data_IF_822677554827
#
_entry.id   IF_822677554827
#
_cell.length_a   1.000
_cell.length_b   1.000
_cell.length_c   1.000
_cell.angle_alpha   90.00
_cell.angle_beta   90.00
_cell.angle_gamma   90.00
#
_symmetry.space_group_name_H-M   'P 1'
#
loop_
_entity.id
_entity.type
_entity.pdbx_description
1 polymer ?
#
# COMPACT_ATOMS: atom_id res chain seq x y z
N UNK A 1 -22.98 23.38 52.71
CA UNK A 1 -22.46 21.94 52.74
C UNK A 1 -21.86 21.58 51.24
N UNK A 2 -21.04 21.28 51.43
CA UNK A 2 -19.87 20.84 50.66
C UNK A 2 -19.31 19.05 50.36
N UNK A 3 -19.85 19.04 49.36
CA UNK A 3 -19.78 17.87 48.58
C UNK A 3 -18.30 17.37 47.59
N UNK A 4 -17.23 16.87 48.66
CA UNK A 4 -15.87 16.44 47.77
C UNK A 4 -15.98 14.96 46.90
N UNK A 5 -15.64 15.42 45.81
CA UNK A 5 -15.17 14.15 45.24
C UNK A 5 -13.91 13.52 46.17
N UNK A 6 -14.46 12.11 45.74
CA UNK A 6 -13.03 11.21 46.12
C UNK A 6 -11.96 11.37 45.13
N UNK A 7 -10.59 12.22 45.09
CA UNK A 7 -9.37 11.77 44.54
C UNK A 7 -8.97 10.36 44.92
N UNK A 8 -8.54 9.62 43.75
CA UNK A 8 -7.14 8.89 43.92
C UNK A 8 -7.07 7.57 42.62
N UNK A 9 -6.55 8.04 41.80
CA UNK A 9 -5.97 6.96 41.15
C UNK A 9 -4.57 6.61 40.98
N UNK A 10 -3.75 6.08 42.04
CA UNK A 10 -2.46 6.11 42.39
C UNK A 10 -1.99 5.19 41.77
N UNK A 11 -0.53 5.54 40.84
CA UNK A 11 0.32 4.47 39.53
C UNK A 11 -0.35 3.24 39.98
N UNK A 12 -0.65 2.50 39.01
CA UNK A 12 -1.23 1.11 38.15
C UNK A 12 0.19 0.38 38.30
N UNK A 13 0.52 -0.66 39.40
CA UNK A 13 1.30 -1.62 39.69
C UNK A 13 1.94 -2.21 37.91
N UNK A 14 3.05 -1.87 37.97
CA UNK A 14 3.23 -3.24 37.04
C UNK A 14 3.06 -4.34 36.49
N UNK A 15 2.33 -4.78 35.58
CA UNK A 15 2.49 -6.31 35.26
C UNK A 15 4.19 -6.57 34.90
N UNK A 16 4.71 -6.88 35.29
CA UNK A 16 6.01 -7.96 34.90
C UNK A 16 5.36 -8.62 33.93
N UNK A 17 5.68 -8.35 33.18
CA UNK A 17 5.42 -9.65 31.65
C UNK A 17 6.68 -10.35 31.81
N UNK A 18 6.42 -11.62 32.66
CA UNK A 18 7.45 -12.50 32.34
C UNK A 18 8.54 -12.50 30.79
N UNK A 19 9.63 -12.04 30.75
CA UNK A 19 10.27 -12.24 30.09
C UNK A 19 10.87 -13.89 29.05
N UNK A 20 9.82 -14.05 28.55
CA UNK A 20 10.48 -14.99 27.71
C UNK A 20 11.72 -15.11 26.50
N UNK A 21 12.22 -15.98 26.47
CA UNK A 21 13.47 -15.86 25.32
C UNK A 21 13.42 -14.60 24.57
N UNK A 22 14.22 -13.76 24.33
CA UNK A 22 13.68 -12.70 23.61
C UNK A 22 13.81 -12.76 22.36
N UNK A 23 12.48 -12.73 21.89
CA UNK A 23 12.14 -13.76 20.53
C UNK A 23 12.26 -12.56 18.87
N UNK A 24 12.61 -13.19 18.03
CA UNK A 24 13.17 -12.15 16.85
C UNK A 24 12.12 -11.65 15.91
N UNK A 25 12.05 -10.10 15.95
CA UNK A 25 11.24 -9.58 14.60
C UNK A 25 11.97 -9.76 13.27
N UNK A 26 11.57 -10.12 12.27
CA UNK A 26 11.95 -10.30 10.52
C UNK A 26 11.09 -9.23 9.89
N UNK A 27 11.67 -7.86 9.33
CA UNK A 27 11.26 -7.44 8.38
C UNK A 27 11.92 -7.56 6.80
N UNK A 28 11.18 -7.25 6.01
CA UNK A 28 11.42 -7.39 4.84
C UNK A 28 10.79 -5.90 4.00
N UNK A 29 11.80 -5.35 3.15
CA UNK A 29 11.20 -4.47 2.55
C UNK A 29 11.55 -4.83 1.04
N UNK A 30 10.30 -5.51 0.17
CA UNK A 30 10.49 -5.65 -1.29
C UNK A 30 10.55 -5.10 -2.24
N UNK A 31 11.45 -3.43 -2.32
CA UNK A 31 11.49 -2.56 -3.08
C UNK A 31 11.93 -3.14 -4.31
N UNK A 32 11.92 -1.96 -5.58
CA UNK A 32 12.17 -1.59 -7.14
C UNK A 32 13.44 -2.11 -8.09
N UNK A 33 14.57 -1.95 -6.94
CA UNK A 33 15.58 -2.45 -6.86
C UNK A 33 16.56 -2.91 -6.09
N UNK A 34 15.84 -2.96 -4.66
CA UNK A 34 16.94 -3.78 -4.04
C UNK A 34 15.94 -4.17 -3.25
N UNK A 35 15.73 -5.44 -2.57
CA UNK A 35 14.75 -6.54 -1.41
C UNK A 35 15.84 -6.04 -0.35
N UNK A 36 15.84 -5.46 0.95
CA UNK A 36 16.10 -5.49 2.22
C UNK A 36 15.74 -6.23 3.30
N UNK A 37 16.68 -6.83 3.78
CA UNK A 37 15.92 -7.81 5.21
C UNK A 37 16.95 -7.66 6.63
N UNK A 38 15.53 -7.29 7.53
CA UNK A 38 16.03 -6.72 8.90
C UNK A 38 15.81 -8.14 10.31
N UNK A 39 16.74 -8.02 10.66
CA UNK A 39 16.35 -8.52 12.16
C UNK A 39 16.48 -8.22 13.28
N UNK A 40 15.46 -8.01 14.07
CA UNK A 40 15.59 -7.20 15.69
C UNK A 40 15.19 -8.40 16.46
N UNK A 41 15.72 -7.82 17.73
CA UNK A 41 15.57 -8.81 19.01
C UNK A 41 15.59 -7.19 20.14
N UNK A 42 14.24 -7.22 20.82
CA UNK A 42 14.18 -6.20 21.73
C UNK A 42 14.36 -5.02 20.71
N UNK A 43 14.80 -3.76 21.13
CA UNK A 43 15.22 -2.68 20.66
C UNK A 43 16.27 -3.02 19.68
N UNK A 44 17.29 -3.95 19.41
CA UNK A 44 18.64 -3.81 19.26
C UNK A 44 18.33 -4.36 17.42
N UNK A 45 18.86 -3.76 16.56
CA UNK A 45 19.05 -4.72 15.20
C UNK A 45 20.65 -6.02 14.97
N UNK A 46 19.98 -7.15 14.99
CA UNK A 46 20.85 -8.10 15.46
C UNK A 46 21.35 -8.50 13.65
N UNK A 47 20.69 -8.41 13.09
CA UNK A 47 21.60 -8.39 11.40
C UNK A 47 20.89 -7.84 10.71
N UNK A 48 20.93 -7.53 9.11
CA UNK A 48 20.33 -7.02 7.99
C UNK A 48 21.37 -7.38 6.54
N UNK A 49 20.93 -7.54 5.69
CA UNK A 49 20.78 -8.59 4.73
C UNK A 49 20.28 -7.14 3.70
N UNK A 50 21.02 -7.29 2.27
CA UNK A 50 20.05 -6.35 1.19
C UNK A 50 20.75 -7.53 -0.21
N UNK A 51 19.53 -7.61 -1.21
CA UNK A 51 20.11 -8.44 -2.02
C UNK A 51 18.90 -7.69 -3.23
N UNK A 52 19.53 -7.47 -4.59
CA UNK A 52 18.79 -6.82 -5.80
C UNK A 52 17.69 -7.41 -6.46
N UNK A 53 16.97 -7.21 -6.40
CA UNK A 53 15.35 -7.26 -6.75
C UNK A 53 15.42 -7.77 -8.07
N UNK A 54 15.15 -8.98 -8.49
CA UNK A 54 15.07 -9.92 -9.51
C UNK A 54 14.05 -9.36 -10.20
N UNK A 55 13.34 -8.25 -11.21
CA UNK A 55 12.38 -7.88 -12.00
C UNK A 55 11.91 -9.76 -13.09
N UNK A 56 10.97 -9.91 -12.40
CA UNK A 56 10.34 -10.94 -12.80
C UNK A 56 10.43 -12.63 -12.11
N UNK A 57 11.28 -11.80 -11.28
CA UNK A 57 11.67 -13.05 -9.95
C UNK A 57 11.81 -13.01 -8.55
N UNK A 58 10.70 -12.43 -7.95
CA UNK A 58 10.79 -11.31 -7.14
C UNK A 58 11.23 -12.75 -6.17
N UNK A 59 11.23 -14.29 -6.30
CA UNK A 59 11.36 -15.16 -4.61
C UNK A 59 12.55 -15.05 -5.03
N UNK A 60 13.96 -14.89 -5.88
CA UNK A 60 14.90 -14.81 -6.10
C UNK A 60 15.77 -13.70 -4.96
N UNK A 61 15.02 -12.68 -5.05
CA UNK A 61 15.38 -11.54 -4.31
C UNK A 61 14.94 -11.68 -3.03
N UNK A 62 13.94 -11.89 -2.68
CA UNK A 62 13.48 -12.36 -1.48
C UNK A 62 13.85 -13.63 -0.61
N UNK A 63 14.78 -14.72 -1.22
CA UNK A 63 15.51 -15.57 -0.69
C UNK A 63 16.59 -15.26 -0.19
N UNK A 64 17.78 -14.43 -1.36
CA UNK A 64 18.82 -13.70 -1.28
C UNK A 64 18.87 -13.05 0.32
N UNK A 65 17.84 -12.30 0.58
CA UNK A 65 17.84 -11.07 1.10
C UNK A 65 17.36 -12.18 2.81
N UNK A 66 16.80 -12.97 2.38
CA UNK A 66 16.52 -14.07 3.72
C UNK A 66 17.32 -14.90 4.11
N UNK A 67 18.61 -15.28 3.21
CA UNK A 67 19.94 -16.06 3.16
C UNK A 67 20.25 -15.49 4.04
N UNK A 68 21.28 -13.94 3.55
CA UNK A 68 21.82 -12.88 4.42
C UNK A 68 21.72 -12.69 5.72
N UNK A 69 20.17 -12.30 5.66
CA UNK A 69 19.80 -12.33 7.42
C UNK A 69 19.78 -13.22 8.11
N UNK A 70 19.40 -14.63 7.85
CA UNK A 70 19.46 -15.59 8.81
C UNK A 70 20.58 -16.42 9.18
N UNK A 71 21.98 -15.82 7.95
CA UNK A 71 23.50 -16.22 8.86
C UNK A 71 23.77 -15.59 9.73
N UNK A 72 23.07 -14.31 9.82
CA UNK A 72 23.67 -13.70 10.97
C UNK A 72 22.67 -14.13 12.29
N UNK A 73 21.55 -14.68 12.12
CA UNK A 73 20.97 -15.04 13.20
C UNK A 73 21.57 -16.46 14.18
N UNK A 74 20.90 -15.73 15.63
CA UNK A 74 21.64 -17.08 16.63
C UNK A 74 20.34 -17.69 16.76
N UNK A 75 20.49 -18.81 17.12
CA UNK A 75 19.61 -20.19 16.80
C UNK A 75 18.26 -19.97 17.57
N UNK A 76 17.47 -18.52 17.52
CA UNK A 76 16.45 -18.51 17.87
C UNK A 76 15.10 -18.54 16.96
N UNK A 77 13.74 -18.20 17.14
CA UNK A 77 12.91 -18.29 16.84
C UNK A 77 12.59 -16.68 16.53
N UNK A 78 12.30 -16.90 15.34
CA UNK A 78 11.11 -15.56 14.54
C UNK A 78 9.76 -15.80 14.93
N UNK A 79 9.43 -14.46 16.05
CA UNK A 79 8.46 -14.80 16.48
C UNK A 79 6.95 -14.05 15.09
N UNK A 80 7.88 -13.10 14.65
CA UNK A 80 6.59 -12.19 13.72
C UNK A 80 7.22 -11.23 12.09
N UNK A 81 7.06 -11.78 11.11
CA UNK A 81 7.36 -11.34 10.04
C UNK A 81 6.47 -10.00 9.68
N UNK A 82 7.12 -9.13 9.49
CA UNK A 82 6.22 -7.82 9.13
C UNK A 82 7.09 -7.54 7.28
N UNK A 83 6.45 -7.60 6.30
CA UNK A 83 6.31 -7.09 4.78
C UNK A 83 6.44 -5.70 4.70
N UNK A 84 7.13 -5.17 3.89
CA UNK A 84 6.65 -4.25 2.78
C UNK A 84 6.96 -3.92 1.40
N UNK A 85 6.25 -3.64 0.60
CA UNK A 85 6.65 -3.50 -0.83
C UNK A 85 6.54 -2.08 -1.65
N UNK A 86 7.61 -1.78 -1.86
CA UNK A 86 6.99 -0.27 -3.23
C UNK A 86 6.28 -0.94 -4.61
N UNK A 87 6.62 -2.34 -4.92
CA UNK A 87 5.81 -2.48 -6.20
C UNK A 87 3.99 -2.46 -6.41
N UNK A 88 3.19 -2.12 -5.51
CA UNK A 88 1.84 -1.43 -5.83
C UNK A 88 2.47 0.06 -6.13
N UNK A 89 2.96 0.48 -5.57
CA UNK A 89 2.59 1.94 -5.46
C UNK A 89 3.66 2.66 -7.06
N UNK A 90 4.50 1.92 -7.10
CA UNK A 90 5.44 1.74 -8.09
C UNK A 90 4.76 1.23 -9.78
N UNK A 91 3.33 0.33 -9.74
CA UNK A 91 2.89 -0.22 -10.54
C UNK A 91 1.83 0.81 -11.05
N UNK A 92 0.68 1.47 -10.22
CA UNK A 92 0.47 2.92 -9.76
C UNK A 92 0.61 3.98 -10.55
N UNK A 93 2.58 4.39 -10.28
CA UNK A 93 2.79 5.27 -10.68
C UNK A 93 3.27 5.48 -12.21
N UNK A 94 3.80 4.62 -12.46
CA UNK A 94 3.80 4.22 -14.07
C UNK A 94 3.16 4.00 -14.70
N UNK A 95 1.94 3.44 -14.38
CA UNK A 95 0.57 3.40 -15.27
C UNK A 95 0.69 1.96 -15.88
N UNK A 96 0.84 1.31 -14.42
CA UNK A 96 1.19 -0.21 -15.29
C UNK A 96 0.20 -1.13 -14.88
N UNK A 97 -0.91 -0.67 -14.21
CA UNK A 97 -2.08 -1.62 -13.91
C UNK A 97 -2.84 -1.95 -14.68
N UNK A 98 -3.53 -3.49 -14.30
CA UNK A 98 -4.65 -4.22 -14.97
C UNK A 98 -5.30 -3.20 -15.08
N UNK A 99 -6.18 -3.68 -16.71
CA UNK A 99 -7.69 -2.55 -17.10
C UNK A 99 -8.77 -3.51 -16.34
N UNK A 100 -9.48 -2.40 -15.67
CA UNK A 100 -10.55 -2.57 -14.97
C UNK A 100 -11.88 -2.56 -15.03
N UNK A 101 -13.09 -3.12 -14.93
CA UNK A 101 -14.16 -3.31 -15.97
C UNK A 101 -14.98 -2.60 -14.41
N UNK A 102 -15.63 -1.20 -14.16
CA UNK A 102 -15.96 -0.20 -13.43
C UNK A 102 -17.44 -0.56 -13.49
N UNK A 103 -18.28 -1.49 -12.56
CA UNK A 103 -19.63 -1.37 -12.16
C UNK A 103 -20.08 -0.48 -11.19
N UNK A 104 -20.75 0.89 -11.62
CA UNK A 104 -21.48 1.71 -10.29
C UNK A 104 -22.75 1.61 -10.31
N UNK A 105 -23.27 1.96 -9.02
CA UNK A 105 -24.94 2.18 -8.65
C UNK A 105 -24.93 3.23 -8.48
N UNK A 106 -24.90 4.80 -8.73
CA UNK A 106 -24.89 5.82 -8.44
C UNK A 106 -26.34 6.25 -7.31
N UNK A 107 -27.31 5.56 -7.88
CA UNK A 107 -28.81 5.79 -7.29
C UNK A 107 -28.96 7.60 -8.32
N UNK A 108 -29.79 8.34 -7.32
CA UNK A 108 -30.44 9.56 -7.57
C UNK A 108 -29.10 10.34 -6.87
N UNK A 109 -28.75 11.65 -7.44
CA UNK A 109 -28.19 12.99 -7.14
C UNK A 109 -27.04 13.49 -7.46
N UNK A 110 -26.06 14.24 -7.40
CA UNK A 110 -25.13 14.37 -8.12
C UNK A 110 -24.47 13.69 -9.36
N UNK A 111 -24.17 14.34 -10.29
CA UNK A 111 -23.91 13.96 -11.49
C UNK A 111 -22.19 13.47 -11.04
N UNK A 112 -22.04 12.30 -11.15
CA UNK A 112 -20.43 11.77 -10.69
C UNK A 112 -19.44 11.31 -12.29
N UNK A 113 -19.93 11.36 -13.30
CA UNK A 113 -19.53 11.06 -14.40
C UNK A 113 -18.21 11.44 -14.18
N UNK A 114 -17.94 12.85 -14.24
CA UNK A 114 -16.41 13.35 -14.67
C UNK A 114 -15.26 12.57 -13.50
N UNK A 115 -15.73 12.30 -12.50
CA UNK A 115 -15.05 11.38 -11.39
C UNK A 115 -14.75 9.49 -11.24
N UNK A 116 -15.69 9.43 -12.88
CA UNK A 116 -15.39 8.14 -12.18
C UNK A 116 -14.18 7.12 -13.24
N UNK A 117 -13.22 6.18 -13.07
CA UNK A 117 -12.60 5.77 -13.62
C UNK A 117 -12.74 5.49 -15.15
N UNK A 118 -11.88 4.75 -16.12
CA UNK A 118 -12.01 4.80 -17.26
C UNK A 118 -12.79 3.14 -17.37
N UNK A 119 -13.41 2.97 -18.37
CA UNK A 119 -14.38 1.36 -18.23
C UNK A 119 -15.39 1.38 -17.73
N UNK A 120 -16.05 2.59 -17.41
CA UNK A 120 -17.15 2.52 -16.17
C UNK A 120 -18.45 2.41 -16.91
N UNK A 121 -19.37 1.56 -15.90
CA UNK A 121 -20.43 1.20 -16.54
C UNK A 121 -21.59 1.26 -15.41
N UNK A 122 -23.02 2.56 -15.65
CA UNK A 122 -23.80 2.92 -14.61
C UNK A 122 -24.43 1.80 -14.65
N UNK A 123 -24.92 1.61 -13.93
CA UNK A 123 -26.17 0.49 -13.54
C UNK A 123 -27.41 0.97 -12.62
N UNK A 124 -28.53 0.47 -13.10
CA UNK A 124 -29.66 0.85 -12.14
C UNK A 124 -29.42 0.17 -10.82
N UNK A 125 -30.31 0.32 -9.48
CA UNK A 125 -29.91 0.11 -7.75
C UNK A 125 -29.90 1.50 -7.42
N UNK A 126 -30.42 1.50 -6.46
CA UNK A 126 -30.30 2.92 -5.30
C UNK A 126 -30.79 2.09 -4.13
N UNK A 127 -29.39 1.90 -2.91
CA UNK A 127 -29.64 2.16 -1.47
C UNK A 127 -30.07 3.79 -1.25
N UNK A 128 -30.79 3.89 -0.24
CA UNK A 128 -30.79 4.97 0.62
C UNK A 128 -29.96 5.35 1.22
N UNK A 129 -30.17 6.63 1.62
CA UNK A 129 -29.04 7.01 3.28
C UNK A 129 -29.04 6.04 4.18
N UNK A 130 -30.16 5.42 4.44
CA UNK A 130 -30.69 4.83 5.54
C UNK A 130 -30.20 3.06 5.31
N UNK A 131 -29.84 2.65 4.09
CA UNK A 131 -29.47 1.44 3.70
C UNK A 131 -31.09 0.62 2.98
N UNK A 132 -31.75 1.35 2.97
CA UNK A 132 -33.00 0.61 2.37
C UNK A 132 -32.87 0.79 0.94
N UNK A 133 -33.22 -0.49 0.12
CA UNK A 133 -33.49 -0.39 -1.12
C UNK A 133 -34.60 0.33 -1.91
N UNK A 134 -34.02 1.19 -2.72
CA UNK A 134 -35.07 2.44 -3.31
C UNK A 134 -35.37 1.62 -4.73
N UNK A 135 -34.73 1.27 -5.09
CA UNK A 135 -34.10 0.72 -6.96
C UNK A 135 -33.71 -0.58 -6.58
N UNK A 136 -34.35 -1.86 -7.08
CA UNK A 136 -33.54 -3.17 -7.30
C UNK A 136 -32.42 -2.74 -8.72
N UNK A 137 -31.04 -3.57 -8.50
CA UNK A 137 -29.89 -3.88 -9.60
C UNK A 137 -30.32 -4.80 -10.77
N UNK A 138 -30.61 -4.72 -11.70
CA UNK A 138 -30.42 -5.47 -13.19
C UNK A 138 -29.78 -6.45 -13.65
N UNK A 139 -29.89 -7.78 -13.32
CA UNK A 139 -29.62 -8.80 -14.32
C UNK A 139 -29.07 -8.06 -15.33
N UNK A 140 -29.72 -8.13 -16.80
CA UNK A 140 -29.51 -7.22 -18.05
C UNK A 140 -29.09 -6.11 -17.94
N UNK A 141 -28.80 -5.47 -17.48
CA UNK A 141 -27.36 -4.46 -17.26
C UNK A 141 -26.09 -4.88 -16.87
N UNK A 142 -26.12 -5.92 -16.04
CA UNK A 142 -24.66 -6.72 -15.59
C UNK A 142 -24.66 -7.23 -17.32
N UNK A 143 -25.19 -8.18 -17.22
CA UNK A 143 -24.80 -9.16 -18.41
C UNK A 143 -24.52 -8.35 -19.56
N UNK A 144 -24.77 -6.92 -20.25
CA UNK A 144 -24.83 -6.08 -21.43
C UNK A 144 -23.51 -4.99 -20.79
N UNK A 145 -22.99 -5.21 -19.88
CA UNK A 145 -21.86 -4.72 -19.40
C UNK A 145 -20.66 -5.62 -19.85
N UNK A 146 -21.35 -7.18 -19.37
CA UNK A 146 -20.29 -8.11 -19.20
C UNK A 146 -19.75 -7.91 -21.04
N UNK A 147 -20.74 -8.08 -21.57
CA UNK A 147 -20.60 -8.44 -23.28
C UNK A 147 -19.36 -6.86 -24.14
N UNK A 148 -19.60 -5.95 -22.97
CA UNK A 148 -18.89 -5.04 -23.77
C UNK A 148 -17.39 -5.13 -23.25
N UNK A 149 -16.86 -5.69 -21.81
CA UNK A 149 -16.11 -6.14 -21.38
C UNK A 149 -14.90 -6.93 -21.77
N UNK A 150 -16.63 -8.40 -22.46
CA UNK A 150 -15.75 -9.15 -22.85
C UNK A 150 -14.72 -9.06 -24.20
N UNK A 151 -15.95 -8.16 -25.22
CA UNK A 151 -14.47 -7.54 -26.13
C UNK A 151 -13.62 -6.74 -26.10
N UNK A 152 -13.59 -6.15 -24.88
CA UNK A 152 -12.27 -5.64 -24.76
C UNK A 152 -11.47 -6.24 -24.24
N UNK A 153 -11.80 -7.46 -23.89
CA UNK A 153 -10.53 -8.37 -23.04
C UNK A 153 -10.52 -7.68 -21.30
N UNK A 154 -11.59 -7.68 -21.16
CA UNK A 154 -11.45 -7.00 -19.55
C UNK A 154 -11.58 -8.20 -18.30
N UNK A 155 -10.58 -8.58 -17.67
CA UNK A 155 -10.92 -9.69 -16.88
C UNK A 155 -10.64 -9.40 -14.92
N UNK A 156 -10.75 -8.40 -15.30
CA UNK A 156 -11.09 -7.51 -13.90
C UNK A 156 -11.71 -6.66 -13.20
N UNK A 157 -12.05 -6.52 -12.20
CA UNK A 157 -13.84 -5.74 -11.65
C UNK A 157 -14.02 -5.27 -10.34
N UNK A 158 -14.42 -3.95 -10.69
CA UNK A 158 -14.69 -3.45 -9.73
C UNK A 158 -16.27 -2.88 -9.68
N UNK A 159 -17.06 -3.29 -8.19
CA UNK A 159 -18.89 -3.07 -8.33
C UNK A 159 -18.90 -1.99 -6.94
N UNK A 160 -19.40 -0.97 -7.16
CA UNK A 160 -19.22 -0.23 -6.02
C UNK A 160 -20.96 0.20 -6.09
N UNK A 161 -21.59 0.19 -4.96
CA UNK A 161 -23.07 1.25 -4.55
C UNK A 161 -22.48 2.40 -3.89
N UNK A 162 -24.01 3.67 -3.57
CA UNK A 162 -23.45 4.54 -3.23
C UNK A 162 -23.34 4.41 -1.73
N UNK A 163 -24.41 3.99 -1.03
CA UNK A 163 -24.41 3.51 0.46
C UNK A 163 -24.53 1.87 0.86
N UNK A 164 -23.54 1.15 -0.38
CA UNK A 164 -23.46 -0.15 0.02
C UNK A 164 -22.64 -0.44 1.38
N UNK A 165 -21.99 0.36 2.09
CA UNK A 165 -21.18 0.69 3.54
C UNK A 165 -22.73 0.10 4.38
N UNK A 166 -23.51 0.77 4.32
CA UNK A 166 -24.83 0.29 5.02
C UNK A 166 -25.34 -1.43 4.85
N UNK A 167 -25.56 -0.87 3.25
CA UNK A 167 -26.50 -2.47 3.09
C UNK A 167 -25.96 -2.95 1.58
N UNK A 168 -24.75 -3.55 1.88
CA UNK A 168 -23.84 -4.22 0.53
C UNK A 168 -24.79 -5.21 -0.84
N UNK A 169 -26.33 -5.81 0.04
CA UNK A 169 -26.83 -6.53 -1.39
C UNK A 169 -26.71 -6.68 -2.55
N UNK A 170 -26.58 -5.35 -3.29
CA UNK A 170 -26.45 -4.86 -4.64
C UNK A 170 -25.30 -5.19 -5.06
N UNK A 171 -24.28 -4.85 -4.59
CA UNK A 171 -23.20 -5.12 -4.77
C UNK A 171 -22.69 -6.71 -4.84
N UNK A 172 -23.21 -6.98 -3.67
CA UNK A 172 -23.09 -8.58 -4.03
C UNK A 172 -24.08 -9.44 -4.93
N UNK A 173 -24.90 -8.88 -5.46
CA UNK A 173 -25.80 -9.29 -6.10
C UNK A 173 -25.07 -9.17 -7.89
N UNK A 174 -24.87 -7.71 -8.11
CA UNK A 174 -24.50 -7.63 -9.27
C UNK A 174 -23.12 -8.35 -8.91
N UNK A 175 -21.80 -8.64 -8.21
CA UNK A 175 -20.84 -9.61 -8.26
C UNK A 175 -20.87 -10.79 -8.24
N UNK A 176 -22.48 -11.57 -8.16
CA UNK A 176 -22.82 -12.56 -8.38
C UNK A 176 -23.09 -12.94 -9.54
N UNK A 177 -23.45 -12.22 -10.32
CA UNK A 177 -24.15 -12.16 -11.93
C UNK A 177 -22.94 -11.79 -12.85
N UNK A 178 -22.05 -11.02 -12.13
CA UNK A 178 -20.84 -11.02 -12.83
C UNK A 178 -19.86 -12.13 -13.10
N UNK A 179 -20.09 -12.91 -12.13
CA UNK A 179 -19.09 -14.21 -12.07
C UNK A 179 -19.77 -15.18 -12.96
N UNK A 180 -21.31 -15.12 -12.75
CA UNK A 180 -22.27 -16.09 -13.84
C UNK A 180 -21.73 -16.14 -15.30
N UNK A 181 -22.04 -14.74 -15.70
CA UNK A 181 -22.26 -14.06 -16.89
C UNK A 181 -20.75 -13.89 -17.85
N UNK A 182 -19.74 -13.68 -16.55
CA UNK A 182 -18.19 -13.89 -16.95
C UNK A 182 -17.45 -14.77 -16.63
N UNK A 183 -17.10 -15.68 -17.31
CA UNK A 183 -16.29 -17.05 -17.05
C UNK A 183 -14.80 -16.53 -17.03
N UNK A 184 -14.04 -15.79 -17.24
CA UNK A 184 -12.66 -15.16 -17.69
C UNK A 184 -12.78 -13.81 -16.48
N UNK A 185 -13.34 -13.67 -15.14
CA UNK A 185 -13.51 -12.78 -14.08
C UNK A 185 -12.18 -13.50 -13.46
N UNK A 186 -11.16 -12.77 -13.24
CA UNK A 186 -9.95 -12.79 -12.30
C UNK A 186 -10.07 -12.80 -11.27
N UNK A 187 -10.42 -11.45 -10.85
CA UNK A 187 -10.80 -11.11 -9.45
C UNK A 187 -11.92 -9.82 -9.25
N UNK A 188 -12.92 -9.53 -8.33
CA UNK A 188 -13.75 -8.69 -8.45
C UNK A 188 -13.71 -7.84 -6.86
N UNK A 189 -13.80 -6.58 -6.73
CA UNK A 189 -13.13 -5.18 -5.90
C UNK A 189 -14.58 -5.26 -5.11
N UNK A 190 -15.35 -5.43 -4.01
CA UNK A 190 -16.22 -4.86 -3.58
C UNK A 190 -16.34 -3.66 -3.12
N UNK A 191 -16.60 -2.58 -3.39
CA UNK A 191 -16.42 -1.17 -2.68
C UNK A 191 -16.41 -1.14 -0.88
N UNK A 192 -17.61 -1.85 -0.88
CA UNK A 192 -17.98 -1.97 0.87
C UNK A 192 -17.08 -2.54 1.52
N UNK A 193 -15.86 -3.45 1.16
CA UNK A 193 -15.35 -4.09 1.78
C UNK A 193 -13.74 -3.28 2.17
N UNK A 194 -13.78 -2.38 1.03
CA UNK A 194 -12.44 -1.58 1.34
C UNK A 194 -12.39 -0.43 1.88
N UNK A 195 -12.96 0.31 2.33
CA UNK A 195 -13.36 1.67 3.66
C UNK A 195 -14.19 1.72 4.03
N UNK A 196 -14.59 1.90 5.45
CA UNK A 196 -15.64 1.82 6.01
C UNK A 196 -16.24 3.52 5.70
N UNK A 197 -15.70 4.60 5.29
CA UNK A 197 -16.37 5.60 5.18
C UNK A 197 -17.23 5.79 3.73
N UNK A 198 -18.30 6.88 4.36
CA UNK A 198 -19.32 6.90 2.63
C UNK A 198 -18.90 7.78 1.87
N UNK A 199 -18.14 8.57 1.60
CA UNK A 199 -17.17 9.49 0.36
C UNK A 199 -17.52 8.08 -0.88
N UNK A 200 -18.25 8.42 -1.68
CA UNK A 200 -18.43 7.96 -2.84
C UNK A 200 -17.52 7.70 -3.65
N UNK A 201 -17.03 8.94 -4.55
CA UNK A 201 -16.29 8.66 -5.52
C UNK A 201 -14.46 8.41 -4.92
N UNK A 202 -14.58 8.78 -3.61
CA UNK A 202 -12.87 7.95 -3.62
C UNK A 202 -13.29 6.29 -2.74
N UNK A 203 -14.23 5.82 -2.90
CA UNK A 203 -14.44 4.36 -2.97
C UNK A 203 -14.81 4.16 -4.03
N UNK A 204 -15.20 4.19 -5.24
CA UNK A 204 -14.81 3.87 -6.61
C UNK A 204 -13.73 3.97 -6.90
N UNK A 205 -12.87 5.42 -6.62
CA UNK A 205 -11.00 4.99 -6.90
C UNK A 205 -10.69 3.91 -6.01
N UNK A 206 -11.00 4.01 -4.98
CA UNK A 206 -10.27 2.58 -4.15
C UNK A 206 -10.38 1.21 -4.61
N UNK A 207 -11.98 0.89 -5.13
CA UNK A 207 -12.41 -0.57 -5.47
C UNK A 207 -11.72 -1.03 -6.85
N UNK A 208 -11.49 0.35 -7.52
CA UNK A 208 -10.84 0.25 -8.82
C UNK A 208 -9.09 0.12 -8.53
N UNK A 209 -8.71 0.77 -8.07
CA UNK A 209 -6.71 0.73 -7.75
C UNK A 209 -6.81 -0.63 -7.22
N UNK A 210 -7.98 -1.63 -6.51
CA UNK A 210 -7.67 -2.26 -5.72
C UNK A 210 -7.49 -3.49 -6.76
N UNK A 211 -8.63 -3.43 -7.37
CA UNK A 211 -8.63 -4.26 -8.65
C UNK A 211 -7.37 -4.78 -9.51
N UNK A 212 -6.97 -3.30 -9.85
CA UNK A 212 -5.88 -2.77 -11.00
C UNK A 212 -4.82 -3.66 -10.67
N UNK A 213 -4.53 -3.17 -9.03
CA UNK A 213 -3.30 -3.69 -8.62
C UNK A 213 -3.31 -5.49 -8.20
N UNK A 214 -4.11 -6.12 -8.19
CA UNK A 214 -4.59 -6.90 -7.91
C UNK A 214 -3.15 -8.25 -8.13
N UNK A 215 -3.69 -8.04 -9.38
CA UNK A 215 -2.72 -9.40 -9.68
C UNK A 215 -1.22 -9.33 -9.90
N UNK A 216 -0.57 -8.34 -9.81
CA UNK A 216 0.77 -7.99 -9.82
C UNK A 216 1.33 -8.17 -7.81
N UNK A 217 0.33 -8.00 -7.44
CA UNK A 217 -0.05 -7.67 -6.07
C UNK A 217 0.13 -9.54 -5.27
N UNK A 218 -0.77 -10.56 -6.46
CA UNK A 218 -0.47 -11.63 -6.11
C UNK A 218 0.97 -12.29 -5.81
N UNK A 219 1.70 -11.95 -6.95
CA UNK A 219 2.87 -12.66 -7.68
C UNK A 219 3.79 -12.17 -6.49
N UNK A 220 3.59 -10.98 -5.86
CA UNK A 220 4.37 -10.64 -4.90
C UNK A 220 3.98 -11.50 -3.15
N UNK A 221 2.96 -12.13 -3.33
CA UNK A 221 2.68 -12.41 -1.76
C UNK A 221 3.37 -13.74 -1.89
N UNK A 222 2.79 -14.57 -3.41
CA UNK A 222 2.69 -16.00 -3.69
C UNK A 222 4.35 -16.28 -3.49
N UNK A 223 5.34 -15.05 -3.77
CA UNK A 223 6.75 -15.29 -3.88
C UNK A 223 6.94 -15.27 -2.35
N UNK A 224 6.69 -14.35 -1.96
CA UNK A 224 6.98 -14.27 -0.19
C UNK A 224 6.35 -15.22 0.66
N UNK A 225 5.10 -15.90 0.72
CA UNK A 225 5.44 -17.06 1.20
C UNK A 225 5.92 -18.27 0.93
N UNK A 226 6.16 -18.64 -0.62
CA UNK A 226 6.92 -19.63 -0.75
C UNK A 226 8.42 -19.34 -0.37
N UNK A 227 8.93 -18.40 -0.53
CA UNK A 227 10.23 -18.02 0.42
C UNK A 227 10.24 -18.16 1.87
N UNK A 228 9.31 -17.91 2.38
CA UNK A 228 9.25 -17.85 3.61
C UNK A 228 8.71 -19.71 4.26
N UNK A 229 8.00 -20.05 3.47
CA UNK A 229 8.30 -21.71 3.57
C UNK A 229 9.12 -22.44 3.04
N UNK A 230 10.09 -22.33 2.17
CA UNK A 230 11.72 -22.98 1.86
C UNK A 230 12.67 -22.48 2.86
N UNK A 231 12.33 -21.68 3.88
CA UNK A 231 12.99 -21.79 5.08
C UNK A 231 12.50 -21.85 6.12
N UNK A 232 11.33 -22.60 6.16
CA UNK A 232 10.78 -23.12 6.97
C UNK A 232 10.68 -21.89 8.73
N UNK A 233 9.83 -20.55 7.99
CA UNK A 233 9.09 -19.98 8.91
C UNK A 233 8.33 -19.91 9.42
N UNK A 234 7.90 -20.38 10.23
CA UNK A 234 6.43 -20.11 10.58
C UNK A 234 5.46 -18.83 11.15
N UNK A 235 6.61 -18.66 11.50
CA UNK A 235 5.21 -16.72 12.11
C UNK A 235 4.85 -16.37 11.15
N UNK A 236 3.82 -15.67 12.44
CA UNK A 236 2.64 -14.80 11.78
C UNK A 236 3.04 -14.25 10.53
N UNK A 237 2.64 -13.08 9.39
CA UNK A 237 3.00 -13.06 8.55
C UNK A 237 2.10 -11.43 8.23
N UNK A 238 2.95 -10.84 8.51
CA UNK A 238 1.79 -9.40 8.33
C UNK A 238 2.42 -8.19 7.27
N UNK A 239 1.22 -7.84 6.74
CA UNK A 239 2.02 -6.66 5.93
C UNK A 239 1.26 -5.10 6.37
N UNK A 240 3.32 -4.18 5.86
CA UNK A 240 2.80 -2.79 6.42
C UNK A 240 1.77 -2.11 5.99
N UNK A 241 0.99 -1.33 6.42
CA UNK A 241 -0.35 -0.53 5.83
C UNK A 241 0.67 1.07 5.54
N UNK A 242 0.04 2.01 5.11
CA UNK A 242 0.90 3.47 4.56
C UNK A 242 0.56 4.04 5.97
N UNK A 243 -0.99 3.83 6.87
CA UNK A 243 -0.95 4.43 8.07
C UNK A 243 0.20 3.81 9.52
N UNK A 244 0.81 3.14 9.20
CA UNK A 244 1.71 2.62 9.71
C UNK A 244 0.94 1.38 10.86
N UNK A 245 0.04 1.26 10.31
CA UNK A 245 -1.04 -0.28 11.22
C UNK A 245 -0.41 -1.61 10.16
N UNK A 246 -0.91 -2.55 10.44
CA UNK A 246 -0.41 -3.92 9.68
C UNK A 246 -1.40 -4.54 9.37
N UNK A 247 -1.65 -5.81 8.40
CA UNK A 247 -2.49 -6.01 8.05
C UNK A 247 -1.68 -7.69 7.79
N UNK A 248 -2.96 -9.24 8.35
CA UNK A 248 -2.27 -10.65 8.41
C UNK A 248 -2.49 -10.46 6.69
N UNK A 249 -1.34 -11.55 6.26
CA UNK A 249 -0.84 -11.83 4.74
C UNK A 249 -2.41 -12.29 4.22
N UNK A 250 -2.97 -13.28 4.62
CA UNK A 250 -3.83 -14.02 4.04
C UNK A 250 -5.49 -12.77 4.20
N UNK A 251 -5.59 -11.93 4.98
CA UNK A 251 -6.63 -10.79 4.27
C UNK A 251 -6.12 -9.94 3.19
N UNK A 252 -4.69 -9.41 3.70
CA UNK A 252 -4.29 -8.51 2.40
C UNK A 252 -4.41 -8.70 1.21
N UNK A 253 -4.25 -10.42 0.73
CA UNK A 253 -4.71 -10.61 -0.55
C UNK A 253 -6.05 -9.97 -1.24
N UNK A 254 -6.87 -9.55 -0.07
CA UNK A 254 -8.42 -8.89 -0.83
C UNK A 254 -8.41 -7.50 -1.11
N UNK A 255 -7.30 -7.25 -0.53
CA UNK A 255 -7.10 -5.54 0.01
C UNK A 255 -5.71 -5.05 -0.22
N UNK A 256 -5.14 -5.95 -1.50
CA UNK A 256 -4.14 -4.71 -2.15
C UNK A 256 -3.58 -3.33 -2.07
N UNK A 257 -4.59 -2.55 -2.27
CA UNK A 257 -5.10 -1.03 -2.15
C UNK A 257 -4.22 -0.74 -0.86
N UNK A 258 -4.38 -1.23 0.16
CA UNK A 258 -3.74 -0.74 1.65
C UNK A 258 -2.44 -0.98 1.56
N UNK A 259 -1.60 -1.75 0.65
CA UNK A 259 -0.11 -1.87 0.40
C UNK A 259 0.26 -0.80 -0.22
N UNK A 260 -0.01 0.38 -0.43
CA UNK A 260 0.25 1.50 -1.30
C UNK A 260 0.79 2.18 -0.22
N UNK A 261 2.01 2.86 -0.61
CA UNK A 261 3.10 3.87 0.10
C UNK A 261 3.68 2.91 1.67
N UNK A 262 3.73 1.86 1.89
CA UNK A 262 3.97 1.09 2.87
C UNK A 262 6.03 1.34 2.89
N UNK A 263 6.42 1.92 1.84
CA UNK A 263 8.02 1.71 1.61
C UNK A 263 8.08 3.81 2.58
N UNK A 264 7.54 4.84 2.45
CA UNK A 264 7.73 6.16 3.33
C UNK A 264 7.37 5.33 4.39
N UNK A 265 6.33 4.79 4.39
CA UNK A 265 5.35 4.52 6.03
C UNK A 265 6.49 3.66 7.16
N UNK A 266 7.46 2.94 6.63
CA UNK A 266 8.60 1.98 7.09
C UNK A 266 9.66 3.17 7.69
N UNK A 267 10.04 3.78 6.83
CA UNK A 267 10.56 5.27 6.91
C UNK A 267 10.28 5.70 8.17
N UNK A 268 9.45 6.43 7.93
CA UNK A 268 8.27 6.92 9.40
C UNK A 268 8.34 6.23 10.58
N UNK A 269 8.01 4.68 10.17
CA UNK A 269 8.32 4.16 11.32
C UNK A 269 9.65 3.89 12.58
N UNK A 270 10.56 3.67 11.24
CA UNK A 270 11.81 3.54 11.55
C UNK A 270 12.34 4.99 12.25
N UNK A 271 12.12 6.13 12.07
CA UNK A 271 12.88 7.25 12.25
C UNK A 271 11.95 7.47 13.98
N UNK A 272 10.67 6.72 14.17
CA UNK A 272 9.61 6.69 15.54
C UNK A 272 10.08 5.82 16.69
N UNK A 273 10.75 4.77 15.70
CA UNK A 273 11.59 3.68 16.71
C UNK A 273 12.94 3.88 17.34
N UNK A 274 13.41 4.67 16.55
CA UNK A 274 15.08 4.52 16.76
C UNK A 274 14.76 6.55 17.12
N UNK A 275 14.30 7.47 16.95
CA UNK A 275 14.56 8.86 16.94
C UNK A 275 13.34 9.51 17.86
N UNK A 276 13.73 10.21 19.22
CA UNK A 276 12.96 10.71 19.74
C UNK A 276 12.33 12.30 19.36
N UNK A 277 11.35 12.37 18.40
CA UNK A 277 11.19 13.71 17.95
C UNK A 277 10.25 14.56 18.38
N UNK A 278 11.16 15.21 19.61
CA UNK A 278 10.39 16.51 20.48
C UNK A 278 10.02 17.64 20.13
N UNK A 279 10.28 18.03 18.54
CA UNK A 279 9.94 19.59 18.32
C UNK A 279 9.38 19.15 16.47
N UNK A 280 8.44 20.05 16.08
CA UNK A 280 8.20 19.94 14.97
C UNK A 280 9.03 19.96 13.88
N UNK A 281 9.19 18.34 12.85
CA UNK A 281 10.15 18.14 12.50
C UNK A 281 9.81 17.55 10.93
N UNK A 282 10.93 17.74 10.08
CA UNK A 282 10.70 17.36 8.83
C UNK A 282 11.42 15.73 8.76
N UNK A 283 11.14 14.63 8.53
CA UNK A 283 11.78 12.84 7.97
C UNK A 283 12.21 13.27 6.29
N UNK A 284 13.26 12.99 6.11
CA UNK A 284 13.51 12.94 4.98
C UNK A 284 14.12 11.51 4.77
N UNK A 285 13.52 10.79 3.37
CA UNK A 285 14.09 9.39 2.92
C UNK A 285 14.77 9.48 1.50
N UNK A 286 16.12 9.68 1.52
CA UNK A 286 16.16 10.10 0.12
C UNK A 286 16.80 8.27 -0.70
N UNK A 287 16.02 8.27 -1.58
CA UNK A 287 16.53 6.95 -2.62
C UNK A 287 16.88 7.58 -3.85
N UNK A 288 17.71 6.11 -4.70
CA UNK A 288 18.11 6.73 -5.93
C UNK A 288 16.94 7.68 -6.55
N UNK A 289 15.73 7.61 -6.89
CA UNK A 289 15.09 8.30 -7.89
C UNK A 289 14.15 8.95 -7.45
N UNK A 290 13.57 9.04 -5.84
CA UNK A 290 12.41 9.97 -5.20
C UNK A 290 13.66 10.50 -3.88
N UNK A 291 13.14 11.25 -3.40
CA UNK A 291 13.02 11.69 -1.92
C UNK A 291 11.45 12.01 -1.42
N UNK A 292 11.52 11.24 0.07
CA UNK A 292 10.03 11.15 0.41
C UNK A 292 10.64 11.71 1.81
N UNK A 293 9.00 12.91 1.99
CA UNK A 293 9.19 13.76 3.47
C UNK A 293 8.08 13.62 3.82
N UNK A 294 8.20 13.49 5.29
CA UNK A 294 7.28 13.55 6.12
C UNK A 294 7.40 14.44 7.35
N UNK A 295 6.13 15.00 7.74
CA UNK A 295 5.71 15.65 9.02
C UNK A 295 5.46 15.40 10.07
N UNK A 296 6.86 15.85 10.93
CA UNK A 296 6.23 15.40 12.35
C UNK A 296 6.08 16.42 13.42
N UNK A 297 5.38 16.54 14.60
CA UNK A 297 4.26 17.30 15.38
C UNK A 297 4.41 16.28 17.06
N UNK A 298 5.00 16.90 18.02
CA UNK A 298 4.52 16.52 19.35
C UNK A 298 5.04 14.92 18.91
N UNK A 299 6.18 14.70 18.62
CA UNK A 299 6.89 13.20 18.69
C UNK A 299 5.66 12.36 17.55
N UNK A 300 4.95 12.60 16.93
CA UNK A 300 4.25 11.75 16.08
C UNK A 300 3.94 12.15 14.50
N UNK A 301 4.28 11.10 13.54
CA UNK A 301 4.12 11.74 12.39
C UNK A 301 2.82 12.57 11.92
N UNK A 302 2.53 13.34 11.12
CA UNK A 302 1.24 14.03 10.35
C UNK A 302 0.30 12.63 9.78
N UNK A 303 -0.89 12.28 10.31
CA UNK A 303 -1.61 11.58 9.33
C UNK A 303 -2.28 12.42 8.36
N UNK A 304 -2.95 11.85 7.13
CA UNK A 304 -3.48 11.89 6.35
C UNK A 304 -4.94 11.83 6.51
N UNK A 305 -5.18 12.73 6.81
CA UNK A 305 -7.16 11.82 7.62
C UNK A 305 -8.03 12.39 6.40
N UNK A 306 -7.93 12.78 5.01
CA UNK A 306 -8.57 12.59 3.58
C UNK A 306 -8.26 11.31 2.79
N UNK A 307 -7.23 11.03 3.08
CA UNK A 307 -6.43 9.62 2.29
C UNK A 307 -5.56 10.24 1.60
N UNK A 308 -5.23 9.32 0.57
CA UNK A 308 -3.51 8.96 0.01
C UNK A 308 -4.16 9.64 -1.33
N UNK A 309 -3.63 10.72 -1.86
CA UNK A 309 -3.61 11.03 -3.44
C UNK A 309 -3.24 10.46 -4.46
N UNK A 310 -3.57 10.03 -5.59
CA UNK A 310 -3.11 9.04 -6.59
C UNK A 310 -3.72 9.76 -7.75
N UNK A 311 -2.20 10.09 -8.09
CA UNK A 311 -2.58 11.65 -9.69
C UNK A 311 -3.73 12.73 -8.85
N UNK A 312 -4.87 12.36 -9.88
CA UNK A 312 -5.78 13.58 -9.42
C UNK A 312 -7.02 13.62 -8.43
N UNK A 313 -6.72 11.67 -8.08
CA UNK A 313 -8.07 10.87 -7.61
C UNK A 313 -7.78 11.46 -5.80
N UNK A 314 -8.13 11.22 -4.83
CA UNK A 314 -8.48 10.73 -3.56
C UNK A 314 -9.18 9.36 -3.72
N UNK A 315 -8.11 8.37 -2.43
CA UNK A 315 -8.50 7.48 -2.30
C UNK A 315 -9.28 7.45 -0.98
N UNK A 316 -9.93 5.85 -0.21
CA UNK A 316 -9.86 6.44 0.92
C UNK A 316 -8.82 5.25 2.17
N UNK A 317 -7.85 5.08 1.41
CA UNK A 317 -6.64 4.51 1.88
C UNK A 317 -6.02 5.61 2.84
N UNK A 318 -5.66 4.92 4.06
CA UNK A 318 -5.30 6.09 4.96
C UNK A 318 -3.73 5.96 5.12
N UNK A 319 -3.18 6.54 5.52
CA UNK A 319 -1.82 6.83 5.31
C UNK A 319 -1.57 8.20 6.24
N UNK A 320 0.38 7.81 6.35
CA UNK A 320 0.85 9.04 7.25
C UNK A 320 0.88 10.01 5.63
N UNK A 321 1.20 11.61 6.07
CA UNK A 321 1.10 12.54 5.37
C UNK A 321 2.55 12.93 4.84
N UNK A 322 2.73 12.19 3.47
CA UNK A 322 4.10 12.37 2.69
C UNK A 322 4.29 13.13 1.42
N UNK A 323 4.93 13.67 1.10
CA UNK A 323 5.26 14.61 0.31
C UNK A 323 6.26 13.96 -0.61
N UNK A 324 6.26 13.36 -1.89
CA UNK A 324 6.97 12.25 -2.45
C UNK A 324 7.61 13.87 -4.10
N UNK A 325 9.10 13.72 -4.16
CA UNK A 325 9.75 14.42 -4.74
C UNK A 325 10.29 13.70 -5.67
N UNK A 326 10.38 14.14 -7.15
CA UNK A 326 10.63 12.67 -8.08
C UNK A 326 12.60 13.37 -8.22
N UNK A 327 13.20 13.98 -6.98
CA UNK A 327 14.76 14.06 -7.04
C UNK A 327 15.07 13.07 -6.00
N UNK A 328 16.34 12.26 -6.56
CA UNK A 328 17.30 11.47 -5.53
C UNK A 328 18.05 11.51 -5.87
N UNK A 329 19.07 10.41 -5.42
CA UNK A 329 20.99 10.35 -6.13
C UNK A 329 20.78 9.88 -7.60
N UNK A 330 20.10 8.66 -8.03
CA UNK A 330 20.41 8.72 -9.27
C UNK A 330 19.58 10.24 -10.44
N UNK A 331 19.10 11.04 -9.86
CA UNK A 331 18.33 11.87 -10.91
C UNK A 331 19.22 12.51 -12.16
N UNK A 332 18.81 12.80 -12.96
CA UNK A 332 19.79 13.30 -13.91
C UNK A 332 19.78 14.68 -13.78
N UNK A 333 21.18 15.15 -14.18
CA UNK A 333 21.95 16.55 -13.94
C UNK A 333 22.05 16.85 -15.54
N UNK A 334 21.45 18.01 -15.51
CA UNK A 334 22.03 18.80 -16.71
C UNK A 334 21.88 20.41 -16.54
N UNK A 335 22.36 20.95 -17.58
CA UNK A 335 22.40 22.11 -18.39
C UNK A 335 21.38 22.53 -18.82
N UNK A 336 20.92 23.48 -18.67
CA UNK A 336 19.48 24.30 -19.78
C UNK A 336 19.88 25.54 -19.73
N UNK A 337 20.33 26.42 -20.95
CA UNK A 337 20.30 27.53 -20.87
C UNK A 337 21.15 28.55 -19.84
N UNK A 338 22.05 27.97 -19.55
CA UNK A 338 23.15 28.34 -18.36
C UNK A 338 22.29 28.04 -16.89
N UNK A 339 21.34 26.99 -16.76
CA UNK A 339 20.74 26.55 -15.69
C UNK A 339 20.93 25.36 -15.30
N UNK A 340 21.38 24.75 -14.24
CA UNK A 340 21.34 23.31 -13.74
C UNK A 340 19.77 23.22 -13.78
N UNK A 341 19.63 21.88 -14.26
CA UNK A 341 18.14 21.37 -14.01
C UNK A 341 18.49 19.68 -13.19
N UNK A 342 17.89 19.79 -12.37
CA UNK A 342 17.81 18.11 -11.31
C UNK A 342 16.66 17.75 -11.90
N UNK A 343 16.61 16.28 -12.31
CA UNK A 343 15.58 15.16 -12.30
C UNK A 343 14.56 16.09 -13.52
N UNK A 344 13.42 15.55 -13.74
CA UNK A 344 12.99 14.34 -12.72
C UNK A 344 13.25 12.81 -13.45
N UNK A 345 13.90 12.98 -14.45
CA UNK A 345 14.26 11.81 -15.46
C UNK A 345 15.72 10.95 -14.52
N UNK A 346 15.34 9.80 -14.80
CA UNK A 346 16.45 9.16 -14.56
C UNK A 346 17.33 8.33 -15.59
N UNK A 347 18.61 9.06 -16.22
CA UNK A 347 18.84 7.84 -17.21
C UNK A 347 19.68 6.83 -17.38
N UNK A 348 20.10 6.02 -16.22
CA UNK A 348 20.87 5.00 -15.72
C UNK A 348 21.13 5.33 -14.49
N UNK A 349 22.79 4.92 -13.93
CA UNK A 349 23.46 4.31 -13.22
C UNK A 349 23.85 5.77 -12.85
N UNK A 350 24.24 6.35 -11.70
CA UNK A 350 25.72 7.26 -11.38
C UNK A 350 26.62 6.95 -12.72
N UNK A 351 27.38 8.44 -12.89
CA UNK A 351 28.67 7.99 -13.66
C UNK A 351 29.49 7.59 -13.58
N UNK A 352 29.88 7.76 -11.65
CA UNK A 352 31.29 7.13 -10.72
C UNK A 352 30.59 5.46 -11.07
N UNK A 353 29.53 5.35 -10.88
CA UNK A 353 29.08 3.93 -11.16
C UNK A 353 28.70 3.23 -12.78
N UNK A 354 29.90 4.17 -13.55
CA UNK A 354 29.86 3.44 -15.35
C UNK A 354 28.25 3.87 -16.10
N UNK A 355 27.81 4.80 -14.84
CA UNK A 355 26.58 5.27 -15.90
C UNK A 355 27.22 6.01 -16.95
N UNK A 356 25.67 6.38 -18.28
CA UNK A 356 26.07 7.48 -18.91
C UNK A 356 25.96 8.82 -18.81
N UNK A 357 25.38 9.00 -17.54
CA UNK A 357 24.82 10.81 -17.33
C UNK A 357 25.46 11.15 -16.00
N UNK A 358 25.82 12.29 -15.69
CA UNK A 358 26.35 12.98 -14.21
C UNK A 358 24.94 12.52 -13.72
N UNK A 359 24.90 12.83 -11.95
CA UNK A 359 23.93 12.55 -11.28
C UNK A 359 24.42 13.28 -10.19
N UNK A 360 23.23 13.23 -9.36
CA UNK A 360 23.52 13.62 -7.62
C UNK A 360 24.57 13.23 -6.87
N UNK A 361 24.17 11.65 -6.80
CA UNK A 361 25.37 10.61 -6.56
C UNK A 361 27.18 11.11 -6.58
N UNK A 362 26.96 11.48 -8.72
CA UNK A 362 28.18 11.63 -8.61
C UNK A 362 28.59 13.11 -8.18
N UNK A 363 27.94 14.22 -8.36
CA UNK A 363 28.28 15.46 -7.25
C UNK A 363 28.86 14.72 -5.91
N UNK A 364 27.89 14.28 -5.56
CA UNK A 364 28.20 13.80 -3.88
C UNK A 364 29.63 13.12 -3.67
N UNK A 365 30.01 11.98 -5.12
CA UNK A 365 31.71 11.57 -4.99
C UNK A 365 32.57 12.45 -4.96
N UNK A 366 32.23 13.57 -5.80
CA UNK A 366 33.82 14.28 -6.13
C UNK A 366 33.48 15.34 -4.98
N UNK A 367 32.82 15.95 -4.00
CA UNK A 367 32.93 16.78 -3.08
C UNK A 367 33.28 16.13 -1.86
#
# INVERSE_FOLDING_TARGET
MTGSFPSAVGPSAGREIQRGEANMLLGIDVGGTYTDAVLAEGNEIIGSAKAPTTRGCLLTGILAALDGVLAQAKAKTVERITLSTTLVTNIIAEQKTQRVGVLVMPGPGMDITPLLPPDTRILSGSIDHRGREVTGVKRSEVKAAVVDFSREGISYFAVIGKFSVRNPAQELLAAKWLREECPAVRYIALGHQLAGNLNFPRRIHTAYLNAAVWADYQIFIDAAEEALRQRRLAAPVYILKADGGTLPLAISRKTPVEAIFTGPAASILGVQALSEVGEPAASLDVGGTTTDIALWRNGLPLAAPRGVRIGRNLTQVRSFLTRSLGIGGDSWVRELNGELLIGPERKGLPAALGGPYPTITDALCVL
#
